data_IF_369264835565
#
_entry.id   IF_369264835565
#
_cell.length_a   1.000
_cell.length_b   1.000
_cell.length_c   1.000
_cell.angle_alpha   90.00
_cell.angle_beta   90.00
_cell.angle_gamma   90.00
#
_symmetry.space_group_name_H-M   'P 1'
#
loop_
_entity.id
_entity.type
_entity.pdbx_description
1 polymer ?
#
# COMPACT_ATOMS: atom_id res chain seq x y z
N UNK A 1 23.41 -13.26 -9.97
CA UNK A 1 22.86 -13.19 -8.59
C UNK A 1 21.50 -12.08 -9.62
N UNK A 2 19.83 -13.28 -9.55
CA UNK A 2 18.99 -12.24 -10.27
C UNK A 2 18.72 -11.22 -8.86
N UNK A 3 18.39 -10.20 -9.04
CA UNK A 3 18.00 -8.96 -8.41
C UNK A 3 16.49 -9.45 -7.78
N UNK A 4 16.69 -9.13 -6.19
CA UNK A 4 15.44 -9.48 -5.56
C UNK A 4 14.83 -7.77 -5.30
N UNK A 5 13.37 -7.36 -5.86
CA UNK A 5 12.92 -5.91 -5.47
C UNK A 5 11.90 -6.47 -4.44
N UNK A 6 11.60 -5.81 -3.15
CA UNK A 6 10.46 -5.41 -2.51
C UNK A 6 9.61 -4.30 -2.80
N UNK A 7 8.67 -4.30 -3.08
CA UNK A 7 7.91 -3.12 -3.56
C UNK A 7 6.65 -3.04 -2.69
N UNK A 8 6.75 -1.54 -1.60
CA UNK A 8 5.63 -1.35 -0.97
C UNK A 8 4.83 -0.20 -2.22
N UNK A 9 3.18 -0.73 -1.83
CA UNK A 9 2.66 -0.11 -3.02
C UNK A 9 0.98 0.20 -2.83
N UNK A 10 0.40 1.15 -3.50
CA UNK A 10 -1.44 1.09 -3.66
C UNK A 10 -1.66 0.27 -4.32
N UNK A 11 -3.02 0.91 -4.60
CA UNK A 11 -3.97 -0.02 -5.84
C UNK A 11 -3.48 -0.10 -7.22
N UNK A 12 -2.50 1.13 -7.77
CA UNK A 12 -1.82 1.02 -8.68
C UNK A 12 -0.80 0.11 -8.78
N UNK A 13 -0.40 -0.63 -7.72
CA UNK A 13 0.85 -1.18 -8.02
C UNK A 13 0.40 -3.22 -8.25
N UNK A 14 -0.94 -3.02 -8.21
CA UNK A 14 -1.72 -4.69 -8.66
C UNK A 14 -3.03 -4.20 -8.88
N UNK A 15 -3.48 -3.06 -9.68
CA UNK A 15 -4.84 -3.03 -10.86
C UNK A 15 -4.37 -3.22 -12.18
N UNK A 16 -4.84 -4.10 -12.96
CA UNK A 16 -4.88 -4.33 -14.18
C UNK A 16 -5.77 -3.93 -15.13
N UNK A 17 -6.67 -3.79 -16.04
CA UNK A 17 -7.80 -3.14 -16.89
C UNK A 17 -9.07 -3.95 -16.23
N UNK A 18 -9.07 -4.80 -16.02
CA UNK A 18 -10.27 -5.42 -15.54
C UNK A 18 -10.57 -5.67 -14.14
N UNK A 19 -9.31 -4.74 -13.56
CA UNK A 19 -9.78 -5.16 -11.94
C UNK A 19 -7.84 -5.60 -10.94
N UNK A 20 -7.94 -5.87 -9.93
CA UNK A 20 -6.94 -6.06 -8.55
C UNK A 20 -6.66 -7.71 -9.46
N UNK A 21 -5.19 -7.92 -9.20
CA UNK A 21 -4.47 -9.11 -9.98
C UNK A 21 -3.86 -9.71 -8.66
N UNK A 22 -3.24 -11.20 -8.66
CA UNK A 22 -2.65 -11.75 -7.72
C UNK A 22 -1.15 -10.77 -8.18
N UNK A 23 -0.55 -10.72 -6.71
CA UNK A 23 0.93 -9.73 -6.76
C UNK A 23 2.01 -10.43 -7.10
N UNK A 24 1.96 -11.43 -7.94
CA UNK A 24 2.63 -12.54 -8.88
C UNK A 24 2.43 -12.58 -10.44
N UNK A 25 1.23 -11.72 -11.00
CA UNK A 25 0.64 -11.68 -12.11
C UNK A 25 2.18 -10.46 -13.20
N UNK A 26 2.51 -11.72 -13.82
CA UNK A 26 3.44 -10.62 -14.54
C UNK A 26 2.90 -9.74 -15.46
N UNK A 27 2.50 -9.10 -15.94
CA UNK A 27 1.89 -8.20 -16.08
C UNK A 27 1.88 -6.91 -15.38
N UNK A 28 1.78 -6.94 -13.79
CA UNK A 28 2.00 -5.69 -13.14
C UNK A 28 3.22 -5.19 -13.29
N UNK A 29 3.48 -3.64 -13.23
CA UNK A 29 4.82 -3.23 -13.62
C UNK A 29 5.67 -3.47 -12.48
N UNK A 30 5.49 -3.75 -11.19
CA UNK A 30 6.64 -4.01 -10.43
C UNK A 30 7.55 -5.58 -10.85
N UNK A 31 6.76 -6.44 -11.35
CA UNK A 31 6.97 -7.85 -11.86
C UNK A 31 7.94 -7.32 -13.45
N UNK A 32 7.21 -6.93 -13.85
CA UNK A 32 8.01 -6.30 -15.29
C UNK A 32 9.19 -5.68 -15.17
N UNK A 33 9.10 -4.80 -14.50
CA UNK A 33 10.35 -4.01 -13.60
C UNK A 33 11.33 -4.63 -13.39
N UNK A 34 10.88 -6.08 -12.53
CA UNK A 34 12.20 -7.05 -12.34
C UNK A 34 12.41 -7.69 -13.16
N UNK A 35 11.64 -8.55 -14.26
CA UNK A 35 12.03 -9.26 -14.97
C UNK A 35 12.71 -8.06 -16.30
N UNK A 36 13.05 -7.08 -16.28
CA UNK A 36 13.99 -6.22 -17.13
C UNK A 36 14.82 -6.30 -16.79
N UNK A 37 15.42 -6.18 -15.13
CA UNK A 37 16.75 -6.18 -14.03
C UNK A 37 17.00 -7.83 -14.39
N UNK A 38 16.34 -8.92 -15.03
CA UNK A 38 16.43 -10.37 -14.51
C UNK A 38 16.34 -10.91 -13.51
N UNK A 39 15.31 -10.51 -12.82
CA UNK A 39 15.14 -10.38 -11.39
C UNK A 39 13.53 -10.95 -10.62
N UNK A 40 13.24 -10.92 -9.69
CA UNK A 40 11.82 -11.00 -9.16
C UNK A 40 11.42 -10.12 -8.47
N UNK A 41 10.22 -9.52 -8.14
CA UNK A 41 9.39 -8.62 -7.20
C UNK A 41 8.67 -9.50 -6.28
N UNK A 42 8.95 -9.16 -4.90
CA UNK A 42 7.73 -9.17 -3.90
C UNK A 42 7.29 -7.59 -3.37
N UNK A 43 5.96 -8.06 -3.72
CA UNK A 43 4.87 -7.07 -3.91
C UNK A 43 4.03 -7.16 -2.07
N UNK A 44 4.43 -5.31 -1.37
CA UNK A 44 3.46 -5.42 -0.71
C UNK A 44 2.84 -4.44 -0.58
N UNK A 45 1.46 -4.98 -0.83
CA UNK A 45 0.44 -3.40 -0.96
C UNK A 45 -1.20 -3.99 -0.81
N UNK A 46 -1.57 -2.56 -0.72
CA UNK A 46 -2.99 -2.59 -0.54
C UNK A 46 -4.08 -0.77 -0.94
N UNK A 47 -5.24 -1.18 -1.61
CA UNK A 47 -6.10 -0.19 -1.70
C UNK A 47 -6.06 0.87 -1.05
N UNK A 48 -5.66 2.10 -1.20
CA UNK A 48 -6.23 3.18 -0.46
C UNK A 48 -4.78 3.76 0.74
N UNK A 49 -3.52 2.63 0.24
CA UNK A 49 -2.13 2.77 1.34
C UNK A 49 -1.39 3.72 0.72
N UNK A 50 -1.45 4.94 2.01
CA UNK A 50 -0.51 6.21 2.26
C UNK A 50 0.92 5.74 2.63
N UNK A 51 1.84 6.55 2.47
CA UNK A 51 3.13 6.38 2.85
C UNK A 51 3.16 5.89 3.98
N UNK A 52 2.26 6.38 5.48
CA UNK A 52 1.94 5.94 6.60
C UNK A 52 1.82 4.77 6.87
N UNK A 53 0.92 4.26 5.85
CA UNK A 53 0.69 2.59 5.55
C UNK A 53 1.82 1.97 5.33
N UNK A 54 2.58 1.82 4.41
CA UNK A 54 3.61 1.53 3.82
C UNK A 54 4.68 1.39 5.47
N UNK A 55 5.20 2.57 5.86
CA UNK A 55 5.87 2.59 7.22
C UNK A 55 5.52 1.41 8.07
N UNK A 56 4.23 1.49 8.50
CA UNK A 56 3.85 0.31 9.00
C UNK A 56 4.20 -1.06 8.95
N UNK A 57 3.57 -1.33 7.09
CA UNK A 57 3.60 -2.76 7.06
C UNK A 57 5.48 -2.72 7.30
N UNK A 58 6.31 -1.80 6.86
CA UNK A 58 7.65 -2.43 7.10
C UNK A 58 7.92 -1.93 8.54
N UNK A 59 7.46 -1.94 9.65
CA UNK A 59 7.96 -1.95 10.60
C UNK A 59 7.10 -3.34 11.76
N UNK A 60 5.91 -3.44 10.95
CA UNK A 60 5.22 -3.83 12.33
C UNK A 60 4.97 -5.50 11.45
N UNK A 61 5.29 -5.98 10.34
CA UNK A 61 5.40 -7.36 9.66
C UNK A 61 6.13 -7.87 9.77
N UNK A 62 6.07 -9.06 10.32
CA UNK A 62 7.45 -10.10 10.35
C UNK A 62 7.95 -10.69 9.29
N UNK A 63 7.14 -10.90 8.20
CA UNK A 63 7.33 -11.20 6.84
C UNK A 63 8.10 -10.18 6.42
N UNK A 64 8.09 -8.99 6.26
CA UNK A 64 8.41 -7.94 5.28
C UNK A 64 10.18 -8.12 6.28
N UNK A 65 10.00 -7.94 7.72
CA UNK A 65 11.54 -7.71 7.93
C UNK A 65 12.50 -9.69 7.73
N UNK A 66 11.90 -10.17 6.98
CA UNK A 66 12.73 -11.97 6.65
C UNK A 66 12.98 -11.38 5.02
N UNK A 67 12.22 -10.34 4.79
CA UNK A 67 12.76 -10.25 3.48
C UNK A 67 13.64 -8.57 2.74
N UNK A 68 13.56 -7.85 3.77
CA UNK A 68 14.21 -6.83 3.86
C UNK A 68 15.99 -6.87 3.70
N UNK A 69 15.84 -8.25 5.00
CA UNK A 69 17.36 -8.55 4.86
C UNK A 69 17.97 -9.05 3.25
N UNK A 70 16.99 -9.47 2.76
CA UNK A 70 17.49 -10.23 1.14
C UNK A 70 17.23 -9.81 0.15
N UNK A 71 16.55 -8.64 0.05
CA UNK A 71 16.10 -7.83 -1.15
C UNK A 71 17.56 -6.75 -1.37
N UNK A 72 17.80 -7.01 -2.49
CA UNK A 72 18.87 -6.11 -3.20
C UNK A 72 18.11 -4.14 -3.32
N UNK A 73 16.72 -4.31 -3.55
CA UNK A 73 16.16 -2.79 -3.47
C UNK A 73 15.01 -2.78 -2.90
N UNK A 74 14.82 -1.67 -2.27
CA UNK A 74 13.37 -1.40 -1.63
C UNK A 74 13.04 -0.24 -2.68
N UNK A 75 11.53 -0.59 -3.47
CA UNK A 75 11.03 0.46 -4.30
C UNK A 75 9.47 1.20 -3.29
N UNK A 76 9.33 2.31 -3.18
CA UNK A 76 8.05 3.00 -2.15
C UNK A 76 7.24 3.64 -3.39
N UNK A 77 6.39 2.77 -3.85
CA UNK A 77 5.45 3.02 -4.74
C UNK A 77 4.05 3.67 -4.43
N UNK A 78 4.22 4.76 -3.21
CA UNK A 78 2.99 4.90 -2.34
C UNK A 78 3.38 6.64 -2.16
N UNK A 79 2.67 7.85 -1.94
CA UNK A 79 2.28 8.75 -1.28
C UNK A 79 1.08 9.33 -2.71
N UNK A 80 0.70 8.55 -3.23
CA UNK A 80 -0.64 8.94 -4.20
C UNK A 80 -1.72 9.46 -3.66
N UNK A 81 -2.18 8.59 -2.59
CA UNK A 81 -3.35 8.44 -1.69
C UNK A 81 -2.86 9.46 -0.47
N UNK A 82 -1.98 10.33 -0.78
CA UNK A 82 -1.32 11.05 0.48
C UNK A 82 -2.00 12.25 0.54
N UNK A 83 -1.40 12.54 -1.35
CA UNK A 83 -2.03 13.93 -2.52
C UNK A 83 -3.20 14.08 -2.63
N UNK A 84 -4.03 12.86 -2.57
CA UNK A 84 -5.54 13.08 -3.00
C UNK A 84 -6.35 13.55 -2.42
N UNK A 85 -6.82 15.06 -3.15
CA UNK A 85 -7.55 16.20 -3.02
C UNK A 85 -9.30 15.26 -1.75
N UNK A 86 -8.86 15.27 -0.78
CA UNK A 86 -10.09 14.84 0.31
C UNK A 86 -10.60 16.15 0.65
N UNK A 87 -11.79 16.55 0.54
CA UNK A 87 -12.49 17.66 1.25
C UNK A 87 -12.37 17.47 2.57
N UNK A 88 -11.83 16.52 3.50
CA UNK A 88 -11.97 16.46 4.19
C UNK A 88 -10.56 16.12 4.78
N UNK A 89 -9.55 16.48 6.05
CA UNK A 89 -8.45 15.86 6.30
C UNK A 89 -7.93 14.90 6.38
N UNK A 90 -7.02 14.02 5.39
CA UNK A 90 -6.71 12.63 5.26
C UNK A 90 -6.43 12.35 6.58
N UNK A 91 -5.68 13.22 7.60
CA UNK A 91 -5.55 12.58 9.56
C UNK A 91 -7.17 11.92 9.70
N UNK A 92 -8.10 12.54 9.80
CA UNK A 92 -9.02 12.04 9.83
C UNK A 92 -9.69 10.24 9.49
N UNK A 93 -9.26 10.15 8.33
CA UNK A 93 -9.51 8.63 7.47
C UNK A 93 -8.40 8.44 8.16
N UNK A 94 -7.17 8.51 8.12
CA UNK A 94 -6.54 7.09 8.54
C UNK A 94 -6.35 7.14 10.42
N UNK A 95 -6.88 7.97 11.17
CA UNK A 95 -7.24 8.63 12.72
C UNK A 95 -8.27 7.37 13.06
N UNK A 96 -8.99 6.85 11.81
CA UNK A 96 -10.09 6.51 12.61
C UNK A 96 -9.60 4.71 13.03
N UNK A 97 -8.98 4.25 12.81
CA UNK A 97 -8.47 3.18 12.63
C UNK A 97 -7.76 3.29 14.46
N UNK A 98 -7.51 4.42 15.02
CA UNK A 98 -6.95 4.44 16.67
C UNK A 98 -8.04 4.99 17.44
N UNK A 99 -9.35 4.83 17.11
CA UNK A 99 -10.51 5.13 17.89
C UNK A 99 -10.80 3.46 18.34
N UNK A 100 -10.59 3.01 19.70
CA UNK A 100 -10.75 1.81 20.41
C UNK A 100 -12.35 1.99 20.64
N UNK A 101 -13.21 2.60 21.00
CA UNK A 101 -14.77 1.82 21.18
C UNK A 101 -15.27 2.32 19.57
N UNK A 102 -15.58 0.95 19.40
CA UNK A 102 -16.38 0.68 17.73
C UNK A 102 -17.73 1.29 17.66
N UNK A 103 -18.71 1.82 19.19
CA UNK A 103 -19.41 2.84 18.53
C UNK A 103 -18.89 4.28 18.22
N UNK A 104 -17.98 4.90 18.51
CA UNK A 104 -17.45 5.94 18.26
C UNK A 104 -16.70 5.81 16.61
N UNK A 105 -16.46 4.61 16.52
CA UNK A 105 -15.19 4.77 15.29
C UNK A 105 -16.37 5.00 13.84
N UNK A 106 -17.64 3.91 14.74
CA UNK A 106 -18.75 4.02 13.36
C UNK A 106 -19.25 5.24 13.26
N UNK A 107 -19.56 6.30 14.48
CA UNK A 107 -20.19 7.45 14.48
C UNK A 107 -19.31 8.10 13.63
N UNK A 108 -17.80 8.26 14.14
CA UNK A 108 -16.98 9.25 13.56
C UNK A 108 -16.77 8.51 11.65
N UNK A 109 -16.87 7.39 11.30
CA UNK A 109 -16.60 7.40 10.16
C UNK A 109 -17.98 7.47 9.01
N UNK A 110 -19.16 6.98 10.05
CA UNK A 110 -20.49 7.98 9.48
C UNK A 110 -20.35 9.68 9.40
N UNK A 111 -19.64 9.78 10.07
CA UNK A 111 -19.88 11.25 9.80
C UNK A 111 -19.27 11.92 9.09
N UNK A 112 -17.36 11.55 8.97
CA UNK A 112 -16.56 11.88 8.02
C UNK A 112 -17.21 11.11 6.15
N UNK A 113 -18.06 10.14 5.96
CA UNK A 113 -18.46 9.93 4.74
C UNK A 113 -19.92 10.70 4.51
N UNK A 114 -20.18 11.08 5.49
CA UNK A 114 -21.44 12.27 5.21
C UNK A 114 -21.18 13.81 4.57
N UNK A 115 -20.01 13.80 5.21
CA UNK A 115 -19.28 15.34 4.93
C UNK A 115 -18.29 15.16 3.42
N UNK A 116 -18.22 13.54 3.02
CA UNK A 116 -17.93 14.03 1.32
C UNK A 116 -18.87 14.36 0.91
N UNK A 117 -18.57 14.98 -0.43
CA UNK A 117 -19.68 15.34 -1.57
C UNK A 117 -19.70 14.45 -2.46
#
# INVERSE_FOLDING_TARGET
MSPRLLVFGDSLSFHGPDGPLAADDPRLWPNVAAARLGGEAELVARAGWTARDAWWAMIEDPRVWADLRRVDAVVLAVGSMDTLPSPLPTYLRTGLRYLRPDGLRRMVRKAYLAAQP
#
